data_IF_095031337097
#
_entry.id   IF_095031337097
#
_cell.length_a   1.000
_cell.length_b   1.000
_cell.length_c   1.000
_cell.angle_alpha   90.00
_cell.angle_beta   90.00
_cell.angle_gamma   90.00
#
_symmetry.space_group_name_H-M   'P 1'
#
loop_
_entity.id
_entity.type
_entity.pdbx_description
1 polymer ?
#
# COMPACT_ATOMS: atom_id res chain seq x y z
N UNK A 1 -9.90 16.13 -19.54
CA UNK A 1 -10.11 15.23 -18.88
C UNK A 1 -11.08 15.14 -17.74
N UNK A 2 -11.91 14.16 -17.39
CA UNK A 2 -12.97 14.57 -16.33
C UNK A 2 -12.61 15.04 -15.58
N UNK A 3 -13.58 15.73 -14.02
CA UNK A 3 -12.70 16.06 -12.99
C UNK A 3 -12.87 14.67 -12.45
N UNK A 4 -11.68 14.53 -11.65
CA UNK A 4 -11.92 13.43 -10.75
C UNK A 4 -12.87 13.62 -9.64
N UNK A 5 -14.02 12.95 -9.41
CA UNK A 5 -15.12 12.89 -8.02
C UNK A 5 -14.90 12.70 -6.53
N UNK A 6 -15.21 12.93 -5.91
CA UNK A 6 -15.04 13.21 -3.95
C UNK A 6 -15.50 11.55 -3.86
N UNK A 7 -16.18 11.05 -4.52
CA UNK A 7 -15.86 9.05 -4.31
C UNK A 7 -14.73 8.65 -4.81
N UNK A 8 -14.24 9.43 -6.16
CA UNK A 8 -12.73 8.58 -5.96
C UNK A 8 -11.84 9.28 -5.58
N UNK A 9 -12.14 10.12 -5.03
CA UNK A 9 -10.63 10.87 -3.96
C UNK A 9 -11.07 10.01 -2.41
N UNK A 10 -12.11 9.77 -2.37
CA UNK A 10 -12.17 8.93 -0.88
C UNK A 10 -11.64 7.76 -1.11
N UNK A 11 -11.92 6.67 -2.16
CA UNK A 11 -11.69 5.76 -2.10
C UNK A 11 -9.93 5.20 -2.29
N UNK A 12 -9.61 6.05 -3.22
CA UNK A 12 -8.16 6.46 -3.66
C UNK A 12 -7.66 6.66 -1.88
N UNK A 13 -8.17 7.54 -0.92
CA UNK A 13 -7.39 7.84 -0.11
C UNK A 13 -7.70 6.56 0.89
N UNK A 14 -8.80 5.68 1.17
CA UNK A 14 -9.04 4.87 1.81
C UNK A 14 -8.47 3.74 1.48
N UNK A 15 -7.79 3.27 0.62
CA UNK A 15 -7.01 2.19 -0.14
C UNK A 15 -5.44 2.65 0.63
N UNK A 16 -4.98 3.57 0.67
CA UNK A 16 -3.39 4.29 1.29
C UNK A 16 -3.84 4.07 2.61
N UNK A 17 -5.07 4.93 3.45
CA UNK A 17 -4.79 4.93 5.07
C UNK A 17 -5.30 3.77 5.64
N UNK A 18 -5.90 2.43 4.83
CA UNK A 18 -5.92 1.21 5.35
C UNK A 18 -4.80 0.97 6.13
N UNK A 19 -3.38 1.22 5.87
CA UNK A 19 -2.24 1.14 6.36
C UNK A 19 -2.60 1.42 8.31
N UNK A 20 -3.57 2.40 8.63
CA UNK A 20 -4.05 2.31 9.93
C UNK A 20 -4.95 1.30 10.86
N UNK A 21 -5.58 0.78 9.81
CA UNK A 21 -6.38 -0.19 10.57
C UNK A 21 -5.90 -1.42 10.72
N UNK A 22 -4.72 -1.84 10.71
CA UNK A 22 -4.09 -2.77 11.45
C UNK A 22 -4.67 -4.06 10.77
N UNK A 23 -4.40 -5.22 11.44
CA UNK A 23 -4.84 -6.68 11.33
C UNK A 23 -5.27 -7.17 10.24
N UNK A 24 -6.70 -6.92 9.60
CA UNK A 24 -6.98 -7.84 8.33
C UNK A 24 -7.57 -6.22 7.50
N UNK A 25 -7.75 -5.40 8.16
CA UNK A 25 -7.80 -4.07 7.51
C UNK A 25 -7.20 -3.42 7.04
N UNK A 26 -6.22 -3.99 7.19
CA UNK A 26 -4.66 -3.55 6.56
C UNK A 26 -4.88 -4.23 4.95
N UNK A 27 -5.23 -5.30 4.58
CA UNK A 27 -5.13 -5.87 3.07
C UNK A 27 -6.50 -5.95 2.55
N UNK A 28 -7.58 -6.27 3.65
CA UNK A 28 -9.07 -6.54 2.94
C UNK A 28 -9.25 -4.70 2.26
N UNK A 29 -9.20 -3.89 2.96
CA UNK A 29 -9.77 -2.70 2.18
C UNK A 29 -9.14 -2.34 1.02
N UNK A 30 -7.95 -2.42 0.85
CA UNK A 30 -7.12 -1.99 -0.43
C UNK A 30 -7.60 -3.19 -1.02
N UNK A 31 -7.57 -4.16 -1.35
CA UNK A 31 -8.08 -5.78 -1.95
C UNK A 31 -9.51 -4.95 -2.43
N UNK A 32 -10.82 -4.92 -1.67
CA UNK A 32 -12.02 -4.95 -1.82
C UNK A 32 -12.07 -3.74 -2.79
N UNK A 33 -11.39 -2.49 -2.66
CA UNK A 33 -11.42 -1.24 -3.67
C UNK A 33 -10.86 -1.83 -5.08
N UNK A 34 -9.82 -2.48 -4.96
CA UNK A 34 -9.38 -3.06 -6.15
C UNK A 34 -10.00 -3.86 -7.07
N UNK A 35 -10.58 -4.71 -6.52
CA UNK A 35 -11.88 -5.87 -6.59
C UNK A 35 -12.85 -4.95 -7.18
N UNK A 36 -13.24 -4.07 -6.47
CA UNK A 36 -14.76 -3.59 -7.23
C UNK A 36 -14.48 -2.30 -8.15
N UNK A 37 -13.55 -1.85 -8.25
CA UNK A 37 -13.31 -0.66 -8.78
C UNK A 37 -12.56 -0.69 -10.33
N UNK A 38 -11.83 -2.02 -10.72
CA UNK A 38 -11.42 -1.91 -11.69
C UNK A 38 -12.11 -1.28 -13.18
N UNK A 39 -12.98 -0.39 -13.50
CA UNK A 39 -13.33 0.11 -14.40
C UNK A 39 -13.36 1.71 -13.93
N UNK A 40 -12.39 2.46 -12.97
CA UNK A 40 -12.37 3.31 -12.40
C UNK A 40 -10.73 3.48 -12.55
N UNK A 41 -10.13 4.08 -13.47
CA UNK A 41 -9.02 3.78 -13.55
C UNK A 41 -8.14 4.57 -12.34
N UNK A 42 -8.58 5.71 -11.89
CA UNK A 42 -8.06 6.35 -10.61
C UNK A 42 -8.29 5.47 -9.70
N UNK A 43 -8.99 5.07 -9.06
CA UNK A 43 -9.24 4.61 -7.85
C UNK A 43 -8.60 2.98 -8.10
N UNK A 44 -8.63 2.44 -8.82
CA UNK A 44 -8.08 1.31 -9.39
C UNK A 44 -6.81 1.28 -9.44
N UNK A 45 -5.68 2.27 -9.98
CA UNK A 45 -4.18 2.61 -9.89
C UNK A 45 -4.02 2.80 -8.38
N UNK A 46 -4.69 3.51 -7.69
CA UNK A 46 -4.66 3.71 -6.08
C UNK A 46 -4.48 2.62 -5.21
N UNK A 47 -5.82 1.89 -5.64
CA UNK A 47 -6.02 0.47 -5.04
C UNK A 47 -4.79 -0.72 -4.98
N UNK A 48 -4.26 -0.51 -6.48
CA UNK A 48 -3.41 -1.30 -6.67
C UNK A 48 -2.00 -1.04 -6.35
N UNK A 49 -1.60 0.21 -6.24
CA UNK A 49 -0.43 0.71 -5.26
C UNK A 49 -0.29 0.54 -3.99
N UNK A 50 -1.42 0.72 -3.32
CA UNK A 50 -1.60 0.81 -1.68
C UNK A 50 -1.36 -1.19 -1.54
N UNK A 51 -2.11 -1.74 -2.31
CA UNK A 51 -2.53 -3.42 -2.14
C UNK A 51 -1.14 -4.33 -2.36
N UNK A 52 -0.49 -4.12 -3.20
CA UNK A 52 1.09 -4.30 -3.56
C UNK A 52 1.88 -3.95 -2.63
N UNK A 53 2.05 -2.46 -2.08
CA UNK A 53 3.17 -1.91 -0.76
C UNK A 53 2.51 -2.98 0.16
N UNK A 54 1.73 -2.91 0.81
CA UNK A 54 0.85 -3.78 1.89
C UNK A 54 1.15 -5.25 1.95
N UNK A 55 0.94 -6.15 0.24
CA UNK A 55 1.57 -7.05 0.46
C UNK A 55 2.78 -7.65 0.46
N UNK A 56 3.68 -6.43 0.13
CA UNK A 56 5.44 -6.67 -0.38
C UNK A 56 6.01 -6.42 1.34
N UNK A 57 5.10 -5.32 2.22
CA UNK A 57 5.82 -5.16 3.60
C UNK A 57 5.38 -6.53 4.01
N UNK A 58 4.13 -7.33 4.30
CA UNK A 58 3.60 -8.28 5.07
C UNK A 58 4.73 -9.33 4.47
N UNK A 59 4.93 -9.90 3.48
CA UNK A 59 5.93 -10.82 2.87
C UNK A 59 7.40 -10.46 3.44
N UNK A 60 7.86 -9.19 3.20
CA UNK A 60 8.86 -9.26 4.20
C UNK A 60 9.13 -9.61 5.55
N UNK A 61 8.06 -8.80 6.44
CA UNK A 61 7.89 -8.97 7.37
C UNK A 61 7.80 -10.65 7.87
N UNK A 62 6.94 -11.46 7.40
CA UNK A 62 6.35 -12.89 7.15
C UNK A 62 8.23 -13.45 7.15
N UNK A 63 8.98 -13.30 6.15
CA UNK A 63 10.24 -13.65 5.77
C UNK A 63 11.27 -13.67 7.35
N UNK A 64 11.32 -12.08 7.70
CA UNK A 64 12.20 -12.09 9.14
C UNK A 64 11.68 -12.48 9.77
N UNK A 65 10.35 -12.63 10.47
CA UNK A 65 9.92 -13.33 11.03
C UNK A 65 10.10 -15.20 11.46
N UNK A 66 9.85 -15.80 10.19
CA UNK A 66 10.83 -17.39 9.95
C UNK A 66 11.87 -17.20 10.48
N UNK A 67 13.14 -15.99 9.59
CA UNK A 67 14.48 -16.19 10.12
C UNK A 67 14.79 -16.08 11.44
N UNK A 68 14.03 -15.23 12.38
CA UNK A 68 14.43 -15.23 13.90
C UNK A 68 14.40 -16.32 14.53
N UNK A 69 13.61 -17.61 13.66
CA UNK A 69 13.92 -18.46 14.37
C UNK A 69 15.28 -19.53 14.62
N UNK A 70 16.30 -18.72 13.19
CA UNK A 70 17.36 -18.99 14.09
C UNK A 70 18.22 -17.98 14.18
N UNK A 71 17.74 -16.80 15.02
CA UNK A 71 18.39 -16.08 15.63
C UNK A 71 18.82 -15.16 14.55
N UNK A 72 19.36 -15.80 13.50
CA UNK A 72 19.74 -14.34 12.87
C UNK A 72 18.84 -13.15 11.91
N UNK A 73 17.35 -13.74 11.72
CA UNK A 73 16.65 -12.18 11.93
C UNK A 73 16.87 -10.93 12.42
N UNK A 74 16.94 -11.64 13.62
CA UNK A 74 16.78 -10.60 14.97
C UNK A 74 18.03 -9.28 14.32
N UNK A 75 18.73 -9.50 13.75
CA UNK A 75 19.39 -8.70 12.98
C UNK A 75 18.72 -7.67 11.83
N UNK A 76 17.97 -8.36 11.24
CA UNK A 76 17.24 -7.79 9.99
C UNK A 76 16.34 -6.75 10.61
N UNK A 77 15.34 -7.25 12.03
CA UNK A 77 14.30 -6.34 12.76
C UNK A 77 14.23 -4.54 12.17
N UNK A 78 15.75 -4.09 12.85
CA UNK A 78 15.70 -2.90 12.44
C UNK A 78 15.40 -2.08 11.39
N UNK A 79 15.71 -3.19 9.78
CA UNK A 79 15.38 -3.00 8.74
C UNK A 79 14.25 -2.87 8.16
N UNK A 80 13.59 -4.10 8.88
CA UNK A 80 11.89 -4.01 8.63
C UNK A 80 11.33 -2.84 9.14
N UNK A 81 11.52 -2.64 10.90
CA UNK A 81 11.18 -1.26 10.89
C UNK A 81 11.45 -0.18 9.99
N UNK A 82 12.12 -0.09 9.62
CA UNK A 82 12.35 1.34 8.78
C UNK A 82 11.24 1.02 7.25
N UNK A 83 11.60 0.10 6.71
CA UNK A 83 10.54 -0.39 5.93
C UNK A 83 9.15 -0.11 6.03
N UNK A 84 8.34 -0.50 7.04
CA UNK A 84 7.33 0.23 7.90
C UNK A 84 7.19 1.74 7.80
N UNK A 85 8.35 2.41 8.42
CA UNK A 85 8.22 3.82 8.42
C UNK A 85 8.27 4.08 7.05
N UNK A 86 8.75 4.14 5.96
CA UNK A 86 9.04 4.19 4.88
C UNK A 86 7.69 4.42 4.16
N UNK A 87 6.82 2.98 4.46
CA UNK A 87 5.46 2.76 3.98
C UNK A 87 4.73 3.74 4.77
N UNK A 88 4.60 4.45 5.89
CA UNK A 88 3.80 5.02 6.69
C UNK A 88 3.76 6.48 5.74
N UNK A 89 4.55 6.86 5.85
CA UNK A 89 5.54 8.04 5.27
C UNK A 89 5.00 8.39 3.54
N UNK A 90 5.18 7.06 2.77
CA UNK A 90 4.53 6.96 1.66
C UNK A 90 3.15 7.01 1.17
N UNK A 91 2.79 5.95 2.26
CA UNK A 91 0.81 6.18 2.12
C UNK A 91 1.05 7.81 2.74
N UNK A 92 0.91 8.41 3.57
CA UNK A 92 0.38 9.20 3.89
C UNK A 92 0.53 10.67 2.87
N UNK A 93 1.62 10.21 1.76
CA UNK A 93 1.63 11.49 0.56
C UNK A 93 0.78 11.03 -0.09
N UNK A 94 0.29 9.38 -0.37
CA UNK A 94 -0.12 9.21 -1.26
C UNK A 94 -2.04 9.28 -1.01
N UNK A 95 -2.48 9.37 -0.07
CA UNK A 95 -3.65 9.77 0.56
C UNK A 95 -3.44 11.26 0.33
N UNK A 96 -2.67 12.18 0.24
CA UNK A 96 -2.52 13.78 0.09
C UNK A 96 -2.22 13.92 -0.96
N UNK A 97 -1.66 13.49 -2.00
CA UNK A 97 -1.96 13.22 -3.40
C UNK A 97 -3.16 12.96 -3.90
N UNK A 98 -3.68 11.30 -3.74
CA UNK A 98 -5.15 11.72 -3.79
C UNK A 98 -6.17 12.23 -3.72
N UNK A 99 -6.43 12.91 -2.48
CA UNK A 99 -7.17 14.19 -2.09
C UNK A 99 -6.96 15.87 -3.00
N UNK A 100 -5.91 15.62 -3.62
CA UNK A 100 -6.00 16.72 -4.89
C UNK A 100 -6.03 16.40 -6.53
N UNK A 101 -6.62 14.41 -6.33
CA UNK A 101 -6.55 14.16 -7.50
C UNK A 101 -5.39 14.01 -8.31
N UNK A 102 -4.18 13.76 -7.70
CA UNK A 102 -3.14 13.38 -8.48
C UNK A 102 -2.79 11.87 -8.39
N UNK A 103 -2.41 11.62 -8.89
CA UNK A 103 -1.78 9.88 -9.18
C UNK A 103 -0.31 9.38 -8.47
N UNK A 104 -0.42 9.01 -7.52
CA UNK A 104 0.83 8.59 -6.60
C UNK A 104 1.61 6.94 -7.16
N UNK A 105 2.93 7.13 -7.24
CA UNK A 105 3.62 5.70 -7.35
C UNK A 105 4.26 5.21 -5.72
N UNK A 106 4.03 4.50 -5.17
CA UNK A 106 5.27 3.76 -4.19
C UNK A 106 6.60 3.83 -4.89
N UNK A 107 7.65 4.46 -4.45
CA UNK A 107 9.30 4.35 -5.49
C UNK A 107 9.66 2.62 -5.45
N UNK A 108 9.32 2.59 -4.42
CA UNK A 108 10.49 0.62 -4.68
C UNK A 108 9.59 -0.74 -4.56
N UNK A 109 8.09 -0.24 -5.58
CA UNK A 109 7.44 -1.53 -5.60
C UNK A 109 6.82 -1.97 -7.26
N UNK A 110 7.83 -0.76 -8.14
CA UNK A 110 7.09 0.12 -9.45
C UNK A 110 7.23 -1.59 -10.13
N UNK A 111 8.54 -2.05 -10.26
CA UNK A 111 8.66 -3.24 -10.84
C UNK A 111 7.89 -4.46 -10.43
N UNK A 112 7.11 -4.87 -9.31
CA UNK A 112 6.82 -6.04 -9.44
C UNK A 112 5.25 -5.26 -9.68
N UNK A 113 4.77 -3.62 -9.75
CA UNK A 113 3.61 -3.00 -10.42
C UNK A 113 3.35 -3.92 -11.76
N UNK A 114 4.24 -3.54 -12.40
CA UNK A 114 4.46 -3.92 -13.49
C UNK A 114 4.27 -5.43 -14.48
N UNK A 115 4.71 -6.15 -13.68
CA UNK A 115 4.46 -7.85 -13.32
C UNK A 115 2.94 -8.26 -13.86
N UNK A 116 2.22 -7.04 -13.48
CA UNK A 116 0.84 -7.90 -13.34
C UNK A 116 -0.22 -6.77 -13.95
#
# INVERSE_FOLDING_TARGET
MNEITGEQKLLAILAHISYFLGGLGFIIAPLVIFLLKKDDAFVFHHAKQALVAHLSILAASFIVSSLCILIIGVFLLPIVGLLWLILLVTSIIAASKAFYGESYQYPFIQNLINRF
#
